data_IF_267060100113
#
_entry.id   IF_267060100113
#
_cell.length_a   1.000
_cell.length_b   1.000
_cell.length_c   1.000
_cell.angle_alpha   90.00
_cell.angle_beta   90.00
_cell.angle_gamma   90.00
#
_symmetry.space_group_name_H-M   'P 1'
#
loop_
_entity.id
_entity.type
_entity.pdbx_description
1 polymer ?
#
# COMPACT_ATOMS: atom_id res chain seq x y z
N UNK A 1 13.02 0.78 -2.54
CA UNK A 1 11.18 -0.01 -2.84
C UNK A 1 10.92 -0.34 -4.12
N UNK A 2 12.27 -1.30 -4.69
CA UNK A 2 12.20 -0.80 -6.55
C UNK A 2 10.45 -1.85 -6.96
N UNK A 3 9.85 -2.85 -6.00
CA UNK A 3 8.78 -3.77 -6.18
C UNK A 3 7.26 -3.46 -5.36
N UNK A 4 7.57 -2.39 -4.48
CA UNK A 4 6.56 -2.26 -3.54
C UNK A 4 5.04 -1.68 -4.67
N UNK A 5 5.61 -0.76 -5.21
CA UNK A 5 4.11 -0.25 -6.09
C UNK A 5 3.16 -1.04 -7.03
N UNK A 6 4.06 -2.22 -7.40
CA UNK A 6 3.38 -2.81 -8.21
C UNK A 6 2.62 -3.94 -7.44
N UNK A 7 3.47 -4.62 -6.25
CA UNK A 7 3.12 -5.48 -6.11
C UNK A 7 1.99 -5.63 -4.18
N UNK A 8 2.12 -4.12 -3.59
CA UNK A 8 1.81 -3.86 -2.16
C UNK A 8 0.34 -2.49 -2.93
N UNK A 9 1.52 -1.71 -3.08
CA UNK A 9 1.09 0.03 -3.28
C UNK A 9 0.29 0.00 -4.65
N UNK A 10 -0.41 -1.09 -4.76
CA UNK A 10 -1.36 -1.12 -6.71
C UNK A 10 -2.01 -0.04 -6.12
N UNK A 11 -2.08 0.68 -7.66
CA UNK A 11 -3.57 1.64 -7.67
C UNK A 11 -4.80 1.38 -8.25
N UNK A 12 -5.01 0.33 -7.68
CA UNK A 12 -6.71 -0.63 -7.22
C UNK A 12 -6.26 -1.37 -6.25
N UNK A 13 -6.72 -1.15 -5.15
CA UNK A 13 -6.72 -1.94 -4.19
C UNK A 13 -5.52 -2.60 -3.41
N UNK A 14 -4.66 -1.35 -2.88
CA UNK A 14 -3.71 -1.27 -2.72
C UNK A 14 -3.90 -2.32 -1.51
N UNK A 15 -2.71 -3.37 -1.17
CA UNK A 15 -2.46 -4.60 -0.05
C UNK A 15 -1.71 -3.70 1.17
N UNK A 16 -2.94 -2.95 1.62
CA UNK A 16 -1.88 -2.21 2.82
C UNK A 16 -1.70 -2.79 4.24
N UNK A 17 -2.22 -4.15 4.46
CA UNK A 17 -2.01 -4.92 5.21
C UNK A 17 -0.52 -5.53 5.39
N UNK A 18 -0.09 -5.55 4.19
CA UNK A 18 1.13 -5.88 3.74
C UNK A 18 2.20 -4.84 3.62
N UNK A 19 1.64 -3.61 3.78
CA UNK A 19 2.33 -2.20 3.31
C UNK A 19 3.29 -1.97 4.81
N UNK A 20 4.73 -1.74 4.78
CA UNK A 20 5.32 -2.29 5.69
C UNK A 20 5.28 -0.24 6.64
N UNK A 21 4.96 0.64 5.59
CA UNK A 21 4.14 1.95 6.18
C UNK A 21 3.29 2.31 6.19
N UNK A 22 2.64 1.22 6.08
CA UNK A 22 0.63 1.16 6.19
C UNK A 22 -0.11 2.23 7.36
N UNK A 23 1.29 1.91 8.61
CA UNK A 23 0.54 2.87 9.94
C UNK A 23 1.13 4.74 9.57
N UNK A 24 2.31 4.66 9.00
CA UNK A 24 2.29 6.03 8.85
C UNK A 24 1.93 6.51 7.02
N UNK A 25 1.08 5.83 6.32
CA UNK A 25 0.04 6.36 5.26
C UNK A 25 -0.99 6.93 5.35
N UNK A 26 -0.74 8.11 4.54
CA UNK A 26 -2.56 8.84 4.57
C UNK A 26 -3.16 8.95 3.77
N UNK A 27 -2.83 7.82 2.81
CA UNK A 27 -3.87 7.72 1.84
C UNK A 27 -5.17 7.38 2.17
N UNK A 28 -6.22 8.21 0.94
CA UNK A 28 -7.71 7.75 1.78
C UNK A 28 -7.85 6.33 0.95
N UNK A 29 -7.20 5.79 0.01
CA UNK A 29 -7.44 4.17 -0.53
C UNK A 29 -7.21 3.55 0.73
N UNK A 30 -7.02 3.47 1.54
CA UNK A 30 -6.46 2.51 2.59
C UNK A 30 -7.39 1.05 2.40
N UNK A 31 -6.71 0.30 1.70
CA UNK A 31 -7.63 -1.21 1.60
C UNK A 31 -7.21 -2.39 2.75
N UNK A 32 -7.87 -3.02 4.03
CA UNK A 32 -7.48 -3.86 4.29
C UNK A 32 -6.29 -5.04 3.21
#
# INVERSE_FOLDING_TARGET
LILHGRYICKARKPECERCVIADLCRSSEKTV
#
